data_IF_873541101936
#
_entry.id   IF_873541101936
#
_cell.length_a   1.000
_cell.length_b   1.000
_cell.length_c   1.000
_cell.angle_alpha   90.00
_cell.angle_beta   90.00
_cell.angle_gamma   90.00
#
_symmetry.space_group_name_H-M   'P 1'
#
loop_
_entity.id
_entity.type
_entity.pdbx_description
1 polymer ?
#
# COMPACT_ATOMS: atom_id res chain seq x y z
N UNK A 1 -26.60 -15.09 22.58
CA UNK A 1 -25.90 -14.54 23.62
C UNK A 1 -24.40 -13.97 22.66
N UNK A 2 -24.96 -12.77 22.42
CA UNK A 2 -24.37 -11.96 22.09
C UNK A 2 -23.18 -11.36 22.42
N UNK A 3 -21.80 -11.16 22.36
CA UNK A 3 -20.40 -11.00 22.67
C UNK A 3 -20.29 -9.99 21.96
N UNK A 4 -20.70 -8.70 23.30
CA UNK A 4 -19.51 -7.22 22.49
C UNK A 4 -17.84 -7.29 22.88
N UNK A 5 -17.70 -7.63 21.74
CA UNK A 5 -16.30 -7.39 21.88
C UNK A 5 -15.75 -5.79 21.66
N UNK A 6 -15.43 -5.76 23.01
CA UNK A 6 -14.42 -4.46 23.20
C UNK A 6 -13.64 -3.82 22.54
N UNK A 7 -13.47 -3.01 21.56
CA UNK A 7 -12.35 -2.83 21.15
C UNK A 7 -11.49 -1.86 21.72
N UNK A 8 -10.15 -2.80 21.89
CA UNK A 8 -9.19 -1.56 22.44
C UNK A 8 -8.77 -0.96 21.35
N UNK A 9 -8.66 0.60 21.48
CA UNK A 9 -8.25 1.30 20.89
C UNK A 9 -7.14 1.53 21.10
N UNK A 10 -5.77 1.08 20.22
CA UNK A 10 -4.46 0.34 20.21
C UNK A 10 -3.74 1.99 20.37
N UNK A 11 -2.73 2.23 21.62
CA UNK A 11 -2.36 3.78 21.33
C UNK A 11 -1.55 4.47 19.88
N UNK A 12 -2.35 5.24 19.37
CA UNK A 12 -1.82 5.84 18.30
C UNK A 12 -0.26 6.39 18.77
N UNK A 13 0.59 5.43 17.96
CA UNK A 13 2.03 5.09 17.66
C UNK A 13 2.00 6.64 17.10
N UNK A 14 2.90 7.64 17.06
CA UNK A 14 2.95 8.74 17.14
C UNK A 14 3.94 8.58 15.86
N UNK A 15 3.43 8.45 14.02
CA UNK A 15 4.53 8.80 13.02
C UNK A 15 5.74 9.44 13.48
N UNK A 16 7.02 9.14 13.39
CA UNK A 16 8.28 10.05 13.17
C UNK A 16 8.20 10.40 12.28
N UNK A 17 8.55 11.72 11.87
CA UNK A 17 9.32 12.32 10.98
C UNK A 17 9.90 11.43 9.47
N UNK A 18 10.79 10.65 10.47
CA UNK A 18 11.58 9.20 9.43
C UNK A 18 10.23 8.37 8.68
N UNK A 19 9.45 8.08 9.69
CA UNK A 19 8.12 7.36 9.26
C UNK A 19 7.40 8.00 8.06
N UNK A 20 7.32 9.19 8.09
CA UNK A 20 6.38 9.76 7.38
C UNK A 20 7.22 10.05 6.05
N UNK A 21 8.56 10.22 5.89
CA UNK A 21 9.87 9.99 4.87
C UNK A 21 9.87 8.79 4.03
N UNK A 22 9.79 7.56 4.65
CA UNK A 22 9.49 6.26 4.14
C UNK A 22 7.73 6.19 3.69
N UNK A 23 6.63 6.09 3.83
CA UNK A 23 5.58 6.14 3.33
C UNK A 23 5.58 7.47 2.29
N UNK A 24 6.05 8.47 1.94
CA UNK A 24 6.01 9.28 0.99
C UNK A 24 6.81 8.56 0.02
N UNK A 25 8.24 8.09 0.53
CA UNK A 25 8.96 7.07 -1.01
C UNK A 25 8.48 6.25 -1.49
N UNK A 26 8.06 5.33 -0.68
CA UNK A 26 6.88 3.87 -1.28
C UNK A 26 5.66 4.80 -1.69
N UNK A 27 5.30 5.29 -1.42
CA UNK A 27 3.74 5.76 -2.39
C UNK A 27 4.31 6.73 -3.43
N UNK A 28 5.47 7.98 -3.62
CA UNK A 28 5.70 8.02 -4.75
C UNK A 28 6.30 6.63 -5.90
N UNK A 29 7.27 6.05 -5.25
CA UNK A 29 7.63 4.61 -5.61
C UNK A 29 6.30 3.95 -6.55
N UNK A 30 5.29 3.37 -5.84
CA UNK A 30 4.45 3.56 -6.76
C UNK A 30 3.79 3.83 -7.41
N UNK A 31 3.24 5.58 -7.68
CA UNK A 31 2.93 5.95 -8.52
C UNK A 31 3.91 6.39 -9.66
N UNK A 32 5.06 6.32 -9.35
CA UNK A 32 6.27 6.38 -10.83
C UNK A 32 6.83 4.78 -11.49
N UNK A 33 5.91 3.29 -11.18
CA UNK A 33 6.15 2.65 -11.40
C UNK A 33 4.86 2.44 -12.06
N UNK A 34 3.96 2.88 -11.81
CA UNK A 34 2.33 2.88 -12.76
C UNK A 34 2.57 3.60 -14.02
N UNK A 35 3.11 5.04 -13.65
CA UNK A 35 3.37 5.61 -14.94
C UNK A 35 4.73 5.31 -15.85
N UNK A 36 5.34 4.43 -15.53
CA UNK A 36 6.05 3.22 -15.73
C UNK A 36 5.27 2.14 -16.84
N UNK A 37 4.27 1.51 -16.16
CA UNK A 37 3.53 0.91 -16.58
C UNK A 37 2.63 1.34 -17.98
N UNK A 38 2.16 2.39 -17.63
CA UNK A 38 1.45 3.18 -18.89
C UNK A 38 2.33 3.59 -20.49
N UNK A 39 3.53 4.11 -19.54
CA UNK A 39 4.71 4.07 -20.88
C UNK A 39 4.89 2.66 -21.92
N UNK A 40 5.15 2.03 -20.74
CA UNK A 40 5.45 0.41 -21.67
C UNK A 40 4.20 -0.06 -22.88
N UNK A 41 3.33 -0.01 -21.69
CA UNK A 41 1.85 0.02 -22.71
C UNK A 41 1.72 0.88 -23.90
N UNK A 42 1.88 2.05 -23.73
CA UNK A 42 1.82 3.25 -25.26
C UNK A 42 2.89 2.23 -26.13
N UNK A 43 4.04 1.82 -25.56
CA UNK A 43 5.34 1.40 -26.40
C UNK A 43 4.50 0.05 -26.85
N UNK A 44 3.29 -0.58 -26.76
CA UNK A 44 3.13 -1.93 -26.89
C UNK A 44 4.70 -3.14 -26.30
N UNK A 45 4.79 -2.43 -25.41
CA UNK A 45 6.04 -3.65 -24.73
C UNK A 45 5.42 -4.66 -23.99
N UNK A 46 4.02 -4.61 -23.08
CA UNK A 46 2.90 -4.61 -22.60
C UNK A 46 1.72 -5.58 -22.96
N UNK A 47 1.11 -5.88 -22.73
CA UNK A 47 -0.27 -6.21 -22.93
C UNK A 47 -1.37 -5.85 -22.51
N UNK A 48 -1.09 -5.63 -20.81
CA UNK A 48 -2.49 -5.00 -19.78
C UNK A 48 -1.54 -4.52 -18.79
N UNK A 49 -2.30 -3.47 -18.28
CA UNK A 49 -1.87 -2.43 -17.10
C UNK A 49 -3.26 -2.16 -16.52
N UNK A 50 -3.23 -2.38 -15.32
CA UNK A 50 -4.48 -1.94 -14.53
C UNK A 50 -3.30 -0.90 -13.46
N UNK A 51 -3.85 0.53 -13.20
CA UNK A 51 -3.44 1.44 -12.28
C UNK A 51 -3.94 1.02 -10.90
N UNK A 52 -2.74 1.21 -9.97
CA UNK A 52 -3.10 1.23 -8.86
C UNK A 52 -3.33 3.12 -8.26
N UNK A 53 -3.40 3.64 -9.15
CA UNK A 53 -3.64 5.07 -8.54
C UNK A 53 -4.44 5.69 -7.79
N UNK A 54 -4.34 6.44 -6.84
CA UNK A 54 -5.17 6.37 -5.70
C UNK A 54 -5.26 5.80 -4.64
N UNK A 55 -4.74 4.54 -4.73
CA UNK A 55 -3.90 3.49 -3.46
C UNK A 55 -2.96 3.59 -3.17
N UNK A 56 -2.04 4.27 -3.10
CA UNK A 56 -1.37 4.37 -2.73
C UNK A 56 -0.69 4.49 -1.23
N UNK A 57 -1.88 5.50 -0.42
CA UNK A 57 -1.67 5.84 0.67
C UNK A 57 -2.12 4.48 1.70
N UNK A 58 -3.43 3.73 1.34
CA UNK A 58 -3.74 2.70 1.82
C UNK A 58 -2.62 1.53 1.61
N UNK A 59 -2.01 0.97 1.02
CA UNK A 59 -1.00 0.23 0.43
C UNK A 59 0.62 0.51 1.57
N UNK A 60 0.79 1.74 1.48
CA UNK A 60 1.95 1.98 2.19
C UNK A 60 1.70 1.89 3.55
N UNK A 61 0.34 2.65 4.18
CA UNK A 61 0.20 2.36 5.78
C UNK A 61 0.04 0.74 6.06
N UNK A 62 -0.21 -0.20 5.24
CA UNK A 62 -0.24 -1.21 5.09
C UNK A 62 0.96 -2.27 5.58
N UNK A 63 2.12 -1.51 4.95
CA UNK A 63 3.70 -2.06 5.41
C UNK A 63 3.72 -1.63 6.65
N UNK A 64 3.23 -0.49 7.61
CA UNK A 64 3.48 -0.11 8.94
C UNK A 64 2.45 -1.25 10.01
N UNK A 65 1.39 -1.53 9.26
CA UNK A 65 0.85 -2.57 10.21
C UNK A 65 0.95 -3.76 10.34
N UNK A 66 1.38 -4.86 8.84
CA UNK A 66 1.89 -5.89 8.56
C UNK A 66 3.33 -6.40 8.75
N UNK A 67 3.51 -7.53 9.33
CA UNK A 67 4.97 -7.85 9.28
C UNK A 67 5.41 -8.78 7.44
N UNK A 68 6.18 -8.07 7.31
CA UNK A 68 6.51 -8.98 5.99
C UNK A 68 6.97 -10.55 6.36
N UNK A 69 7.21 -11.50 5.65
CA UNK A 69 7.15 -13.23 5.47
C UNK A 69 6.67 -13.55 6.37
N UNK A 70 5.81 -12.55 7.55
CA UNK A 70 4.61 -13.94 8.49
C UNK A 70 3.22 -13.37 8.00
N UNK A 71 3.00 -12.71 7.69
CA UNK A 71 1.18 -12.10 7.64
C UNK A 71 1.18 -12.25 6.23
N UNK A 72 -0.06 -13.04 6.41
CA UNK A 72 -0.57 -13.62 5.00
C UNK A 72 -1.22 -12.62 4.08
N UNK A 73 -1.33 -12.49 2.86
CA UNK A 73 -1.88 -11.60 1.94
C UNK A 73 -2.41 -12.46 0.90
N UNK A 74 -4.38 -11.71 0.95
CA UNK A 74 -4.73 -12.50 -0.04
C UNK A 74 -5.14 -10.99 -1.35
N UNK A 75 -4.31 -11.12 -2.13
CA UNK A 75 -4.23 -9.97 -2.93
C UNK A 75 -5.17 -9.85 -4.32
N UNK A 76 -5.32 -8.65 -4.93
CA UNK A 76 -6.18 -8.96 -5.82
C UNK A 76 -4.52 -7.93 -7.24
N UNK A 77 -5.57 -7.91 -8.48
CA UNK A 77 -4.31 -7.34 -9.78
C UNK A 77 -4.24 -5.42 -9.38
N UNK A 78 -4.42 -4.95 -8.28
CA UNK A 78 -4.39 -3.59 -7.83
C UNK A 78 -3.87 -3.48 -6.37
#
# INVERSE_FOLDING_TARGET
MATRTTSRARASTSLEKADLLELYRIMLLARRIDDKEIQLKRQNKIFFQISGAGHEGVLAAASKVFRPAYDWFYTYYR
#
